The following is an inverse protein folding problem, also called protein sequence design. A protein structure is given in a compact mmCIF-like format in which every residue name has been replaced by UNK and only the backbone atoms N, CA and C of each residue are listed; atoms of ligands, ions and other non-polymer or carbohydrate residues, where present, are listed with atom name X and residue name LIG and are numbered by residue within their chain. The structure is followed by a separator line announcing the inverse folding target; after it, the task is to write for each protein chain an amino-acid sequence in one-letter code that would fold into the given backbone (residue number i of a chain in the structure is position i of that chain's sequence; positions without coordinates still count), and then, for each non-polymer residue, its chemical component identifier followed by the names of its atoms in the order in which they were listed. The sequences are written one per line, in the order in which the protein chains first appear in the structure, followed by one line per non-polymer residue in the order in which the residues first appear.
data_IF_615508756031
#
_entry.id   IF_615508756031
#
_cell.length_a   1.000
_cell.length_b   1.000
_cell.length_c   1.000
_cell.angle_alpha   90.00
_cell.angle_beta   90.00
_cell.angle_gamma   90.00
#
_symmetry.space_group_name_H-M   'P 1'
#
loop_
_entity.id
_entity.type
_entity.pdbx_description
1 polymer ?
#
# COMPACT_ATOMS: atom_id res chain seq x y z
N UNK A 1 33.65 -6.73 22.93
CA UNK A 1 33.30 -7.12 21.52
C UNK A 1 31.73 -7.34 21.50
N UNK A 2 31.20 -7.91 21.35
CA UNK A 2 29.87 -8.33 21.33
C UNK A 2 28.57 -7.20 21.20
N UNK A 3 28.73 -6.16 22.26
CA UNK A 3 28.17 -4.70 21.98
C UNK A 3 28.62 -4.04 20.67
N UNK A 4 29.21 -3.50 19.93
CA UNK A 4 29.68 -3.11 18.76
C UNK A 4 29.51 -4.06 17.89
N UNK A 5 29.37 -5.57 17.21
CA UNK A 5 29.09 -6.29 16.64
C UNK A 5 27.28 -6.38 16.43
N UNK A 6 26.81 -6.16 17.81
CA UNK A 6 25.25 -6.19 18.72
C UNK A 6 24.68 -5.11 17.48
N UNK A 7 25.42 -3.68 18.03
CA UNK A 7 24.74 -1.68 17.41
C UNK A 7 25.09 -2.45 16.09
N UNK A 8 26.22 -2.85 15.59
CA UNK A 8 26.18 -2.89 13.68
C UNK A 8 25.22 -4.05 13.17
N UNK A 9 24.39 -4.99 13.37
CA UNK A 9 23.34 -5.99 13.33
C UNK A 9 22.45 -4.62 13.27
N UNK A 10 22.32 -4.41 14.68
CA UNK A 10 21.11 -3.58 14.30
C UNK A 10 20.49 -2.37 13.57
N UNK A 11 22.08 -1.85 13.00
CA UNK A 11 21.53 -0.63 12.01
C UNK A 11 21.42 -1.08 11.27
N UNK A 12 22.13 -2.51 10.67
CA UNK A 12 22.46 -3.33 9.14
C UNK A 12 20.47 -3.45 8.68
N UNK A 13 19.82 -4.10 9.52
CA UNK A 13 18.47 -4.50 9.76
C UNK A 13 17.82 -3.64 10.43
N UNK A 14 17.53 -2.08 10.07
CA UNK A 14 16.63 -1.17 11.00
C UNK A 14 15.42 -1.20 9.86
N UNK A 15 15.72 -0.97 8.46
CA UNK A 15 14.81 -0.99 7.46
C UNK A 15 14.33 -2.16 7.29
N UNK A 16 14.36 -3.66 7.70
CA UNK A 16 13.45 -4.93 7.56
C UNK A 16 12.11 -4.63 8.02
N UNK A 17 11.66 -4.05 9.16
CA UNK A 17 10.51 -4.42 9.64
C UNK A 17 9.81 -2.97 8.82
N UNK A 18 10.16 -1.89 8.73
CA UNK A 18 9.69 -0.93 7.39
C UNK A 18 9.16 -1.94 6.45
N UNK A 19 10.10 -2.25 5.62
CA UNK A 19 10.05 -3.39 4.73
C UNK A 19 8.63 -4.15 4.79
N UNK A 20 8.82 -5.01 5.99
CA UNK A 20 7.72 -6.16 6.23
C UNK A 20 6.52 -5.36 6.12
N UNK A 21 6.03 -4.49 6.98
CA UNK A 21 5.10 -3.73 7.53
C UNK A 21 4.34 -3.41 6.26
N UNK A 22 5.26 -2.62 5.31
CA UNK A 22 4.65 -2.28 4.02
C UNK A 22 4.36 -2.76 3.20
N UNK A 23 4.82 -3.98 2.83
CA UNK A 23 5.22 -5.22 1.88
C UNK A 23 3.82 -6.13 2.19
N UNK A 24 3.98 -6.50 3.35
CA UNK A 24 2.76 -7.62 3.91
C UNK A 24 1.11 -6.32 3.96
N UNK A 25 1.12 -4.97 4.12
CA UNK A 25 -0.54 -4.25 3.63
C UNK A 25 -1.01 -4.41 1.98
N UNK A 26 0.86 -4.29 1.50
CA UNK A 26 0.13 -4.55 -0.34
C UNK A 26 0.03 -5.96 -0.91
N UNK A 27 0.90 -6.96 -0.26
CA UNK A 27 1.30 -7.78 -1.08
C UNK A 27 -0.43 -8.24 -0.66
N UNK A 28 -1.22 -8.46 0.47
CA UNK A 28 -2.10 -9.10 1.19
C UNK A 28 -3.49 -8.50 0.71
N UNK A 29 -3.45 -7.57 0.79
CA UNK A 29 -4.15 -6.32 0.16
C UNK A 29 -4.50 -6.57 -1.36
N UNK A 30 -3.64 -6.73 -2.68
CA UNK A 30 -3.56 -6.93 -3.71
C UNK A 30 -3.65 -8.19 -3.89
N UNK A 31 -3.45 -9.25 -3.59
CA UNK A 31 -3.83 -10.72 -3.15
C UNK A 31 -4.72 -10.88 -2.96
N UNK A 32 -5.78 -10.66 -2.00
CA UNK A 32 -7.53 -10.31 -1.77
C UNK A 32 -7.90 -9.89 -2.51
N UNK A 33 -7.75 -8.58 -3.47
CA UNK A 33 -8.81 -8.12 -4.74
C UNK A 33 -8.45 -8.90 -5.84
N UNK A 34 -7.20 -9.55 -6.02
CA UNK A 34 -7.16 -10.00 -7.17
C UNK A 34 -7.93 -11.42 -7.12
N UNK A 35 -7.70 -12.31 -5.97
CA UNK A 35 -8.22 -13.32 -5.67
C UNK A 35 -9.81 -13.27 -5.89
N UNK A 36 -10.35 -11.97 -5.58
CA UNK A 36 -11.73 -11.80 -5.19
C UNK A 36 -12.00 -11.30 -7.10
N UNK A 37 -11.41 -11.11 -8.06
CA UNK A 37 -11.48 -10.67 -9.18
C UNK A 37 -11.60 -11.80 -10.00
N UNK A 38 -10.53 -12.36 -9.70
CA UNK A 38 -10.60 -13.80 -10.39
C UNK A 38 -11.84 -15.00 -10.14
N UNK A 39 -12.56 -14.84 -9.05
CA UNK A 39 -13.52 -15.41 -8.58
C UNK A 39 -14.85 -14.77 -8.69
N UNK A 40 -14.85 -13.59 -9.36
CA UNK A 40 -15.98 -13.55 -9.74
C UNK A 40 -16.67 -12.35 -8.31
N UNK A 41 -16.44 -12.60 -7.18
CA UNK A 41 -17.13 -12.16 -6.34
C UNK A 41 -16.65 -11.05 -6.01
N UNK A 42 -15.82 -10.27 -6.43
CA UNK A 42 -16.06 -8.57 -6.60
C UNK A 42 -17.79 -7.95 -6.87
N UNK A 43 -18.22 -8.67 -7.72
CA UNK A 43 -19.44 -8.27 -8.54
C UNK A 43 -20.83 -9.06 -7.67
N UNK A 44 -20.78 -10.12 -7.02
CA UNK A 44 -21.71 -10.64 -6.33
C UNK A 44 -22.50 -9.79 -4.86
N UNK A 45 -23.64 -9.65 -4.70
CA UNK A 45 -24.09 -8.70 -4.14
C UNK A 45 -24.59 -9.44 -2.88
N UNK A 46 -24.87 -8.87 -1.58
CA UNK A 46 -24.55 -7.54 -1.41
C UNK A 46 -23.08 -7.25 -0.99
N UNK A 47 -22.23 -8.11 -0.65
CA UNK A 47 -20.97 -7.66 -0.36
C UNK A 47 -19.84 -7.91 -0.99
N UNK A 48 -19.88 -7.77 -2.50
CA UNK A 48 -19.14 -7.32 -3.86
C UNK A 48 -18.96 -6.11 -3.70
N UNK A 49 -17.48 -5.67 -3.73
CA UNK A 49 -17.43 -4.32 -3.80
C UNK A 49 -17.32 -3.59 -5.21
N UNK A 50 -17.68 -3.70 -6.07
CA UNK A 50 -18.38 -3.21 -6.68
C UNK A 50 -20.05 -2.60 -6.71
N UNK A 51 -20.90 -3.34 -6.37
CA UNK A 51 -22.14 -3.00 -5.69
C UNK A 51 -22.03 -2.28 -4.43
N UNK A 52 -21.31 -2.16 -3.24
CA UNK A 52 -20.66 -1.61 -2.53
C UNK A 52 -20.38 -0.17 -2.79
N UNK A 53 -19.65 0.00 -3.90
CA UNK A 53 -18.84 1.32 -4.21
C UNK A 53 -19.84 2.32 -5.38
N UNK A 54 -20.58 1.65 -5.78
CA UNK A 54 -22.08 1.76 -6.86
C UNK A 54 -22.83 2.86 -5.58
N UNK A 55 -23.32 1.83 -4.97
CA UNK A 55 -24.06 2.59 -3.55
C UNK A 55 -23.17 3.44 -2.54
N UNK A 56 -22.04 3.75 -2.47
CA UNK A 56 -21.29 4.48 -1.57
C UNK A 56 -21.29 6.09 -2.87
N UNK A 57 -20.62 6.19 -3.71
CA UNK A 57 -20.67 7.02 -4.96
C UNK A 57 -21.93 7.13 -5.55
N UNK A 58 -23.22 6.86 -5.36
CA UNK A 58 -23.99 7.20 -6.10
C UNK A 58 -24.72 8.61 -6.27
N UNK A 59 -24.78 9.34 -7.25
CA UNK A 59 -25.54 10.38 -7.37
C UNK A 59 -24.12 11.58 -7.32
N UNK A 60 -22.90 11.18 -7.11
CA UNK A 60 -21.12 11.55 -7.20
C UNK A 60 -20.70 11.67 -9.21
N UNK A 61 -19.67 12.61 -9.33
CA UNK A 61 -19.21 12.60 -10.32
C UNK A 61 -18.65 11.44 -10.36
N UNK A 62 -18.19 10.79 -9.18
CA UNK A 62 -17.29 9.39 -9.67
C UNK A 62 -18.25 8.26 -9.66
N UNK A 63 -19.31 8.17 -9.98
CA UNK A 63 -20.33 7.00 -10.15
C UNK A 63 -19.77 6.00 -11.04
N UNK A 64 -19.96 7.18 -12.37
CA UNK A 64 -19.81 6.06 -13.99
C UNK A 64 -17.97 5.39 -14.26
N UNK A 65 -16.94 5.92 -13.11
CA UNK A 65 -16.16 5.83 -13.15
C UNK A 65 -15.63 4.61 -12.10
N UNK A 66 -16.38 4.17 -11.09
CA UNK A 66 -16.78 3.47 -10.04
C UNK A 66 -15.80 1.93 -10.69
N UNK A 67 -16.03 1.19 -11.60
CA UNK A 67 -15.53 0.41 -12.34
C UNK A 67 -14.20 0.37 -12.28
N UNK A 68 -13.71 1.59 -13.55
CA UNK A 68 -12.24 1.13 -14.10
C UNK A 68 -11.31 2.17 -13.12
N UNK A 69 -12.13 3.10 -12.02
CA UNK A 69 -11.25 3.38 -10.62
C UNK A 69 -10.95 2.31 -9.58
N UNK A 70 -11.60 1.08 -9.75
CA UNK A 70 -11.23 0.03 -9.04
C UNK A 70 -10.15 -0.81 -9.70
N UNK A 71 -10.37 -0.90 -11.10
CA UNK A 71 -9.18 -1.85 -11.39
C UNK A 71 -8.19 -0.83 -11.26
N UNK A 72 -7.98 0.25 -11.58
CA UNK A 72 -6.40 1.58 -11.74
C UNK A 72 -6.12 1.24 -10.23
N UNK A 73 -6.96 1.38 -8.83
CA UNK A 73 -6.74 1.22 -8.01
C UNK A 73 -5.84 -0.35 -7.29
N UNK A 74 -6.82 -1.21 -7.97
CA UNK A 74 -6.08 -2.23 -7.68
C UNK A 74 -4.78 -2.77 -8.43
N UNK A 75 -4.52 -1.99 -9.51
CA UNK A 75 -3.12 -2.20 -10.60
C UNK A 75 -2.02 -1.27 -9.61
N UNK A 76 -2.41 -0.26 -8.82
CA UNK A 76 -1.67 0.39 -7.88
C UNK A 76 -0.90 -0.10 -6.94
N UNK A 77 -2.40 -1.09 -6.15
CA UNK A 77 -1.61 -2.09 -4.77
C UNK A 77 -0.63 -2.97 -5.51
N UNK A 78 -1.76 -3.58 -6.37
CA UNK A 78 0.06 -4.45 -7.01
C UNK A 78 0.96 -4.45 -7.26
N UNK A 79 0.81 -3.55 -7.68
CA UNK A 79 2.10 -2.89 -8.05
C UNK A 79 2.95 -2.38 -6.83
N UNK A 80 2.48 -1.25 -6.14
CA UNK A 80 3.11 -1.37 -5.13
C UNK A 80 3.58 -2.75 -4.04
N UNK A 81 3.18 -3.67 -4.22
CA UNK A 81 3.33 -4.84 -3.58
C UNK A 81 4.51 -5.67 -4.15
N UNK A 82 4.76 -5.77 -5.73
CA UNK A 82 5.31 -6.09 -6.58
C UNK A 82 6.82 -5.77 -6.48
N UNK A 83 7.12 -3.97 -6.32
CA UNK A 83 8.20 -3.28 -6.24
C UNK A 83 8.98 -3.82 -4.27
N UNK A 84 7.68 -3.95 -3.35
CA UNK A 84 8.32 -4.25 -2.57
C UNK A 84 9.16 -5.46 -2.16
N UNK A 85 8.72 -6.42 -3.31
CA UNK A 85 9.17 -7.44 -2.91
C UNK A 85 9.73 -7.85 -3.81
N UNK A 86 10.43 -7.07 -4.74
CA UNK A 86 11.57 -7.42 -5.50
C UNK A 86 12.76 -6.66 -4.88
N UNK A 87 12.26 -5.29 -3.55
CA UNK A 87 13.42 -5.03 -2.87
C UNK A 87 13.53 -5.88 -1.68
N UNK A 88 12.77 -6.02 -1.42
CA UNK A 88 13.21 -8.37 -0.19
C UNK A 88 14.14 -9.20 -1.34
N UNK A 89 13.98 -9.16 -2.34
CA UNK A 89 15.27 -10.21 -2.94
C UNK A 89 15.90 -8.92 -3.17
N UNK A 90 16.20 -8.08 -3.59
CA UNK A 90 17.46 -7.25 -3.78
C UNK A 90 18.06 -6.60 -2.32
N UNK A 91 17.60 -7.10 -1.23
CA UNK A 91 17.94 -6.67 0.09
C UNK A 91 18.56 -5.58 0.32
N UNK A 92 17.09 -4.86 -0.10
CA UNK A 92 17.13 -3.33 -0.35
C UNK A 92 16.94 -2.77 1.07
N UNK A 93 16.77 -3.53 2.05
CA UNK A 93 16.51 -3.44 3.37
C UNK A 93 17.96 -3.14 3.97
N UNK A 94 18.76 -3.38 3.35
CA UNK A 94 20.52 -3.52 4.17
C UNK A 94 21.08 -1.49 3.84
N UNK A 95 21.65 -1.24 5.21
CA UNK A 95 21.60 0.20 4.72
C UNK A 95 22.79 0.50 3.81
N UNK A 96 23.66 -0.42 3.14
CA UNK A 96 24.30 0.05 2.53
C UNK A 96 24.44 -0.28 0.89
N UNK A 97 22.70 -0.46 0.38
CA UNK A 97 22.06 -1.03 -0.33
C UNK A 97 21.65 0.63 -1.00
N UNK A 98 21.53 0.37 -2.24
CA UNK A 98 20.32 1.48 -3.13
C UNK A 98 19.28 0.76 -3.02
N UNK A 99 18.50 1.92 -2.49
CA UNK A 99 16.93 1.76 -2.00
C UNK A 99 15.59 2.19 -2.74
N UNK A 100 16.34 1.75 -4.07
CA UNK A 100 15.30 2.66 -5.34
C UNK A 100 14.04 1.82 -5.45
N UNK A 101 13.67 0.37 -5.31
CA UNK A 101 12.69 0.12 -5.72
C UNK A 101 11.49 -0.27 -4.33
N UNK A 102 12.35 0.19 -3.35
CA UNK A 102 11.91 0.67 -1.67
C UNK A 102 11.12 1.50 -2.23
N UNK A 103 12.06 2.79 -2.14
CA UNK A 103 11.81 4.02 -2.15
C UNK A 103 9.91 4.11 -3.09
N UNK A 104 10.42 3.37 -4.54
CA UNK A 104 9.36 3.46 -5.46
C UNK A 104 7.91 2.58 -4.85
N UNK A 105 8.60 1.25 -4.07
CA UNK A 105 7.25 0.57 -3.70
C UNK A 105 5.86 1.56 -2.53
N UNK A 106 7.20 2.32 -1.66
CA UNK A 106 6.78 3.22 -0.63
C UNK A 106 5.97 4.41 -1.46
N UNK A 107 6.18 4.78 -2.14
CA UNK A 107 5.66 6.21 -2.66
C UNK A 107 4.47 5.61 -3.87
N UNK A 108 4.43 4.47 -4.55
CA UNK A 108 3.49 4.25 -4.91
C UNK A 108 2.43 3.96 -3.94
N UNK A 109 2.48 3.08 -2.75
CA UNK A 109 1.97 2.98 -1.80
C UNK A 109 1.19 3.63 -1.22
N UNK A 110 2.02 4.89 -1.37
CA UNK A 110 1.35 6.33 -0.24
C UNK A 110 0.25 7.02 -1.12
N UNK A 111 0.96 7.19 -2.36
CA UNK A 111 -0.20 7.56 -3.37
C UNK A 111 -1.81 7.08 -3.96
N UNK A 112 -1.47 5.64 -3.59
CA UNK A 112 -2.65 4.53 -3.58
C UNK A 112 -3.37 5.03 -2.94
N UNK A 113 -3.27 4.90 -1.33
CA UNK A 113 -3.53 5.79 -0.06
C UNK A 113 -4.34 6.79 -0.34
N UNK A 114 -3.47 7.79 -0.67
CA UNK A 114 -4.08 9.20 -0.99
C UNK A 114 -5.57 8.88 -1.71
N UNK A 115 -5.12 8.25 -2.96
CA UNK A 115 -6.07 8.68 -4.28
C UNK A 115 -7.67 7.49 -2.85
N UNK A 116 -6.99 6.86 -2.14
CA UNK A 116 -8.50 6.05 -1.58
C UNK A 116 -8.82 6.98 -0.89
N UNK A 117 -8.51 7.65 0.17
CA UNK A 117 -8.41 8.59 1.16
C UNK A 117 -9.81 9.66 0.15
N UNK A 118 -9.48 10.19 -0.84
CA UNK A 118 -9.98 11.21 -1.90
C UNK A 118 -11.32 10.27 -2.23
N UNK A 119 -11.03 9.63 -2.66
CA UNK A 119 -12.77 8.81 -3.12
C UNK A 119 -13.16 8.45 -1.90
N UNK A 120 -12.87 7.98 -0.49
CA UNK A 120 -13.97 7.64 0.65
C UNK A 120 -14.62 9.35 0.85
N UNK A 121 -13.93 10.14 1.41
CA UNK A 121 -14.15 11.48 1.08
C UNK A 121 -15.92 11.92 0.58
N UNK A 122 -15.49 11.64 -0.98
CA UNK A 122 -16.81 11.87 -1.32
C UNK A 122 -17.53 11.02 -1.36
N UNK A 123 -17.35 9.78 -1.03
CA UNK A 123 -18.56 8.68 -0.61
C UNK A 123 -18.90 8.96 0.67
N UNK A 124 -18.49 9.95 2.01
CA UNK A 124 -18.69 9.87 3.19
C UNK A 124 -18.38 8.77 3.94
N UNK A 125 -17.83 8.29 3.47
CA UNK A 125 -17.03 7.03 3.90
C UNK A 125 -16.33 7.32 5.46
N UNK A 126 -16.69 7.79 6.69
CA UNK A 126 -15.58 8.04 7.32
C UNK A 126 -14.63 7.07 8.17
N UNK A 127 -14.96 6.30 8.89
CA UNK A 127 -14.44 5.45 9.56
C UNK A 127 -13.27 4.85 8.55
N UNK A 128 -13.39 4.55 7.69
CA UNK A 128 -12.46 4.04 6.25
C UNK A 128 -11.26 5.09 5.83
N UNK A 129 -11.69 6.50 6.01
CA UNK A 129 -10.92 7.68 5.89
C UNK A 129 -9.84 7.58 7.07
N UNK A 130 -10.47 7.51 8.21
CA UNK A 130 -9.03 7.79 9.67
C UNK A 130 -8.09 6.39 9.33
N UNK A 131 -8.73 5.02 8.79
CA UNK A 131 -7.76 3.72 9.00
C UNK A 131 -6.56 4.11 7.79
N UNK A 132 -7.24 4.72 6.64
CA UNK A 132 -6.30 5.29 5.39
C UNK A 132 -5.50 6.16 6.25
N UNK A 133 -5.78 7.34 6.95
CA UNK A 133 -4.60 8.22 7.30
C UNK A 133 -4.07 7.90 7.86
N UNK A 134 -4.26 6.88 8.95
CA UNK A 134 -3.21 6.23 9.58
C UNK A 134 -1.82 5.30 8.80
N UNK A 135 -2.50 4.35 7.62
CA UNK A 135 -1.81 3.87 6.48
C UNK A 135 -0.81 4.93 6.15
N UNK A 136 -1.10 5.95 5.27
CA UNK A 136 -0.76 7.10 4.49
C UNK A 136 0.48 7.75 5.35
N UNK A 137 -0.06 8.33 7.40
CA UNK A 137 1.11 8.07 7.58
C UNK A 137 2.24 7.43 8.42
N UNK A 138 2.12 6.10 8.08
CA UNK A 138 3.11 4.86 8.47
C UNK A 138 3.71 4.97 7.11
N UNK A 139 3.26 4.58 6.28
CA UNK A 139 3.92 4.94 4.60
C UNK A 139 4.73 5.87 4.14
N UNK A 140 4.31 7.08 4.52
CA UNK A 140 5.34 8.31 4.71
C UNK A 140 6.60 8.60 5.06
N UNK A 141 6.23 8.23 6.76
CA UNK A 141 7.13 8.05 7.46
C UNK A 141 8.41 7.46 7.01
N UNK A 142 7.85 5.91 6.75
CA UNK A 142 8.41 4.76 5.85
C UNK A 142 9.36 5.60 4.71
N UNK A 143 9.00 6.28 3.67
CA UNK A 143 9.60 6.70 2.38
C UNK A 143 10.17 7.91 3.19
N UNK A 144 10.31 9.00 3.59
CA UNK A 144 11.31 9.66 4.45
C UNK A 144 12.68 9.12 5.15
N UNK A 145 11.97 8.38 5.82
CA UNK A 145 13.57 7.61 6.80
C UNK A 145 14.31 6.86 5.53
N UNK A 146 13.35 5.97 4.30
CA UNK A 146 14.47 5.61 3.50
C UNK A 146 15.38 6.46 2.66
N UNK A 147 14.49 7.72 2.35
CA UNK A 147 14.83 8.87 1.86
C UNK A 147 16.20 9.50 2.25
N UNK A 148 16.39 9.70 3.74
CA UNK A 148 17.28 10.20 4.16
C UNK A 148 18.71 9.82 3.88
N UNK A 149 19.75 10.25 3.35
CA UNK A 149 21.44 9.69 2.81
C UNK A 149 21.63 9.15 4.54
N UNK A 150 22.15 8.03 3.97
CA UNK A 150 23.30 7.42 5.04
C UNK A 150 24.84 8.03 4.57
#
# INVERSE_FOLDING_TARGET
MLKKIHAYIVDELMFLPILIVNWSLWIVSGFHKVSRIITKQIWVAPNGWIPWLHTHFHGTFLDPFVVPLFFILTFLQVLAGLLLTVALFKLEFLDYRKKDFFKAGLFVGAFTIAVMSFGQNIANADEDIFQLSSYLTTTLVSYLFCSIPS
#
